data_IF_443275510684
#
_entry.id   IF_443275510684
#
_cell.length_a   1.000
_cell.length_b   1.000
_cell.length_c   1.000
_cell.angle_alpha   90.00
_cell.angle_beta   90.00
_cell.angle_gamma   90.00
#
_symmetry.space_group_name_H-M   'P 1'
#
loop_
_entity.id
_entity.type
_entity.pdbx_description
1 polymer ?
#
# COMPACT_ATOMS: atom_id res chain seq x y z
N UNK A 1 -9.14 6.95 -7.58
CA UNK A 1 -7.71 7.09 -7.07
C UNK A 1 -6.88 6.94 -8.02
N UNK A 2 -5.66 7.95 -8.54
CA UNK A 2 -4.97 7.41 -9.38
C UNK A 2 -3.50 7.51 -8.38
N UNK A 3 -2.64 6.70 -8.45
CA UNK A 3 -1.49 6.34 -8.06
C UNK A 3 -1.16 6.06 -6.76
N UNK A 4 -0.11 5.43 -6.65
CA UNK A 4 0.35 4.35 -5.37
C UNK A 4 -0.53 4.53 -3.99
N UNK A 5 0.04 5.86 -3.62
CA UNK A 5 -0.74 6.74 -2.22
C UNK A 5 -1.83 6.22 -2.23
N UNK A 6 -2.33 7.42 -2.62
CA UNK A 6 -4.10 7.56 -2.51
C UNK A 6 -5.06 5.92 -3.05
N UNK A 7 -4.61 5.02 -3.71
CA UNK A 7 -4.86 3.78 -3.54
C UNK A 7 -4.93 2.70 -2.29
N UNK A 8 -3.65 2.94 -1.62
CA UNK A 8 -3.27 2.11 -0.68
C UNK A 8 -4.07 2.83 0.83
N UNK A 9 -3.84 3.99 0.95
CA UNK A 9 -4.91 4.70 1.59
C UNK A 9 -6.71 3.96 1.73
N UNK A 10 -6.88 3.92 0.88
CA UNK A 10 -8.70 3.58 0.49
C UNK A 10 -8.83 1.94 0.45
N UNK A 11 -7.85 1.47 0.00
CA UNK A 11 -7.26 0.12 0.44
C UNK A 11 -7.48 -1.27 1.81
N UNK A 12 -6.37 0.43 2.31
CA UNK A 12 -6.37 0.00 3.85
C UNK A 12 -6.97 0.60 4.92
N UNK A 13 -7.89 1.07 4.22
CA UNK A 13 -9.16 2.22 5.23
C UNK A 13 -9.69 0.92 6.08
N UNK A 14 -9.18 1.41 7.70
CA UNK A 14 -10.22 1.01 8.51
C UNK A 14 -9.22 -0.78 9.11
N UNK A 15 -8.26 -0.58 8.72
CA UNK A 15 -6.94 -1.97 8.92
C UNK A 15 -6.70 -1.61 10.51
N UNK A 16 -6.96 -3.04 11.04
CA UNK A 16 -6.98 -3.18 12.69
C UNK A 16 -5.80 -3.89 12.59
N UNK A 17 -4.55 -3.32 12.25
CA UNK A 17 -2.84 -4.73 12.40
C UNK A 17 -3.17 -4.61 13.90
N UNK A 18 -2.29 -6.08 14.56
CA UNK A 18 -1.42 -6.17 15.59
C UNK A 18 0.03 -5.61 15.47
N UNK A 19 0.55 -6.10 16.64
CA UNK A 19 1.98 -5.53 16.76
C UNK A 19 3.08 -6.63 15.35
N UNK A 20 2.22 -7.62 15.43
CA UNK A 20 3.01 -8.45 14.65
C UNK A 20 2.66 -8.43 13.52
N UNK A 21 2.11 -7.61 12.94
CA UNK A 21 1.50 -7.36 11.41
C UNK A 21 1.38 -5.81 10.68
N UNK A 22 1.72 -5.06 12.06
CA UNK A 22 1.92 -3.68 11.55
C UNK A 22 2.72 -3.24 10.54
N UNK A 23 3.69 -3.71 10.42
CA UNK A 23 4.79 -3.26 9.06
C UNK A 23 4.09 -3.83 7.54
N UNK A 24 3.23 -4.75 7.70
CA UNK A 24 2.10 -5.12 6.71
C UNK A 24 1.70 -3.78 5.69
N UNK A 25 1.15 -3.17 6.19
CA UNK A 25 0.47 -1.61 5.83
C UNK A 25 1.83 -0.91 5.32
N UNK A 26 2.77 -0.56 5.21
CA UNK A 26 4.14 -0.05 4.62
C UNK A 26 4.53 -1.01 3.34
N UNK A 27 4.82 -2.14 3.70
CA UNK A 27 5.07 -3.15 2.78
C UNK A 27 3.76 -3.21 1.80
N UNK A 28 2.36 -2.75 1.88
CA UNK A 28 1.55 -2.93 0.95
C UNK A 28 1.75 -1.52 -0.03
N UNK A 29 1.82 -0.65 0.41
CA UNK A 29 2.05 0.71 0.33
C UNK A 29 2.91 0.33 -0.89
N UNK A 30 4.52 -0.03 -0.43
CA UNK A 30 5.61 0.33 -0.69
C UNK A 30 5.67 -0.37 -2.26
N UNK A 31 5.23 -1.61 -2.21
CA UNK A 31 5.31 -2.50 -3.13
C UNK A 31 3.77 -2.26 -4.15
N UNK A 32 2.67 -1.60 -4.03
CA UNK A 32 1.75 -0.92 -4.82
C UNK A 32 3.05 -0.10 -5.64
N UNK A 33 3.33 0.98 -4.96
CA UNK A 33 4.04 2.04 -5.28
C UNK A 33 5.49 1.31 -6.92
N UNK A 34 5.74 -0.41 -6.41
CA UNK A 34 6.87 -0.69 -6.99
C UNK A 34 6.21 -0.89 -8.58
N UNK A 35 4.80 -1.74 -8.42
CA UNK A 35 4.44 -2.20 -9.44
C UNK A 35 3.61 -1.69 -10.63
N UNK A 36 3.28 -0.28 -9.85
CA UNK A 36 3.01 0.84 -10.74
C UNK A 36 4.00 1.59 -11.05
N UNK A 37 5.85 1.60 -10.76
CA UNK A 37 6.26 2.38 -11.44
C UNK A 37 6.92 1.29 -12.32
N UNK A 38 7.22 -0.63 -12.22
CA UNK A 38 7.05 -1.17 -12.83
C UNK A 38 6.87 -0.97 -14.62
N UNK A 39 5.08 -1.29 -14.01
CA UNK A 39 4.20 -1.65 -14.94
C UNK A 39 4.02 0.02 -16.09
N UNK A 40 4.79 0.77 -16.02
CA UNK A 40 4.84 2.06 -16.61
C UNK A 40 6.18 2.30 -17.69
N UNK A 41 7.01 1.33 -17.22
CA UNK A 41 8.48 0.96 -18.28
C UNK A 41 8.38 0.32 -18.83
#
# INVERSE_FOLDING_TARGET
PRGAAPTAERLLAGAKPTADNAFKLTLAARTLSAVLTESRA
#
